data_IF_413336623811
#
_entry.id   IF_413336623811
#
_cell.length_a   1.000
_cell.length_b   1.000
_cell.length_c   1.000
_cell.angle_alpha   90.00
_cell.angle_beta   90.00
_cell.angle_gamma   90.00
#
_symmetry.space_group_name_H-M   'P 1'
#
loop_
_entity.id
_entity.type
_entity.pdbx_description
1 polymer ?
2 non-polymer ?
3 non-polymer ?
4 non-polymer ?
5 water ?
#
# COMPACT_ATOMS: atom_id res chain seq x y z
N UNK A 1 -15.71 -1.93 21.06
CA UNK A 1 -16.93 -1.56 20.36
C UNK A 1 -16.68 -1.26 18.89
N UNK A 2 -16.55 -2.31 18.08
CA UNK A 2 -16.24 -2.10 16.67
C UNK A 2 -17.49 -2.34 15.81
N UNK A 3 -17.68 -1.55 14.77
CA UNK A 3 -18.80 -1.78 13.85
C UNK A 3 -18.61 -3.04 13.05
N UNK A 4 -19.72 -3.61 12.58
CA UNK A 4 -19.66 -4.81 11.75
C UNK A 4 -18.98 -4.55 10.42
N UNK A 5 -19.03 -3.31 9.93
CA UNK A 5 -18.34 -2.90 8.71
C UNK A 5 -17.64 -1.57 8.96
N UNK A 6 -16.54 -1.36 8.23
CA UNK A 6 -15.80 -0.10 8.28
C UNK A 6 -15.04 0.07 6.98
N UNK A 7 -15.06 1.29 6.46
CA UNK A 7 -14.42 1.64 5.20
C UNK A 7 -13.73 2.97 5.44
N UNK A 8 -12.40 2.97 5.39
CA UNK A 8 -11.63 4.20 5.64
C UNK A 8 -12.00 5.30 4.65
N UNK A 9 -12.43 4.96 3.43
CA UNK A 9 -12.84 5.98 2.47
C UNK A 9 -14.09 6.72 2.93
N UNK A 10 -14.96 6.07 3.70
CA UNK A 10 -16.17 6.70 4.19
C UNK A 10 -15.88 7.46 5.48
N UNK A 11 -14.98 6.94 6.32
CA UNK A 11 -14.68 7.61 7.58
C UNK A 11 -13.98 8.93 7.35
N UNK A 12 -13.05 8.96 6.39
CA UNK A 12 -12.20 10.12 6.15
C UNK A 12 -12.42 10.57 4.71
N UNK A 13 -13.59 11.14 4.41
CA UNK A 13 -13.93 11.45 3.01
C UNK A 13 -13.10 12.58 2.41
N UNK A 14 -12.39 13.36 3.23
CA UNK A 14 -11.58 14.44 2.69
C UNK A 14 -10.13 14.02 2.51
N UNK A 15 -9.85 12.71 2.54
CA UNK A 15 -8.50 12.18 2.33
C UNK A 15 -8.50 11.43 1.01
N UNK A 16 -8.25 12.11 -0.11
CA UNK A 16 -8.39 11.45 -1.41
C UNK A 16 -7.40 10.33 -1.65
N UNK A 17 -6.26 10.28 -0.94
CA UNK A 17 -5.33 9.18 -1.19
C UNK A 17 -5.92 7.83 -0.79
N UNK A 18 -6.86 7.81 0.15
CA UNK A 18 -7.44 6.54 0.58
C UNK A 18 -8.18 5.86 -0.58
N UNK A 19 -8.78 6.67 -1.45
CA UNK A 19 -9.50 6.14 -2.61
C UNK A 19 -8.59 5.83 -3.80
N UNK A 20 -7.31 6.21 -3.75
CA UNK A 20 -6.45 6.19 -4.93
C UNK A 20 -5.78 4.81 -5.09
N UNK A 21 -5.79 4.28 -6.31
CA UNK A 21 -5.15 3.01 -6.61
C UNK A 21 -3.89 3.28 -7.42
N UNK A 22 -2.78 2.65 -7.02
CA UNK A 22 -1.49 2.81 -7.68
C UNK A 22 -1.17 1.62 -8.58
N UNK A 23 -0.04 1.72 -9.30
CA UNK A 23 0.44 0.69 -10.22
C UNK A 23 1.95 0.55 -10.07
N UNK A 24 2.40 -0.59 -9.58
CA UNK A 24 3.85 -0.82 -9.40
C UNK A 24 4.56 -0.92 -10.75
N UNK A 25 3.82 -1.16 -11.81
CA UNK A 25 4.53 -1.33 -13.06
C UNK A 25 5.28 -2.65 -13.10
N UNK A 26 6.22 -2.74 -14.05
CA UNK A 26 7.05 -3.94 -14.19
C UNK A 26 8.17 -3.89 -13.17
N UNK A 27 7.77 -3.99 -11.90
CA UNK A 27 8.69 -3.91 -10.79
C UNK A 27 7.99 -4.51 -9.58
N UNK A 28 8.69 -5.35 -8.84
CA UNK A 28 8.10 -5.98 -7.67
C UNK A 28 8.18 -5.09 -6.45
N UNK A 29 7.54 -3.92 -6.53
CA UNK A 29 7.65 -2.90 -5.51
C UNK A 29 6.44 -2.85 -4.58
N UNK A 30 5.61 -3.92 -4.59
CA UNK A 30 4.43 -3.98 -3.73
C UNK A 30 4.76 -3.67 -2.28
N UNK A 31 5.90 -4.15 -1.78
CA UNK A 31 6.26 -3.89 -0.38
C UNK A 31 6.35 -2.39 -0.10
N UNK A 32 6.84 -1.64 -1.07
CA UNK A 32 6.95 -0.19 -0.90
C UNK A 32 5.60 0.49 -1.08
N UNK A 33 4.78 0.01 -2.02
CA UNK A 33 3.50 0.67 -2.26
C UNK A 33 2.57 0.50 -1.08
N UNK A 34 2.48 -0.71 -0.50
CA UNK A 34 1.62 -0.86 0.65
C UNK A 34 1.99 0.10 1.77
N UNK A 35 3.30 0.34 1.95
CA UNK A 35 3.78 1.24 2.98
C UNK A 35 3.44 2.70 2.67
N UNK A 36 3.88 3.21 1.52
CA UNK A 36 3.67 4.64 1.26
C UNK A 36 2.19 4.97 1.11
N UNK A 37 1.38 4.02 0.62
CA UNK A 37 -0.05 4.26 0.52
C UNK A 37 -0.68 4.42 1.90
N UNK A 38 -0.36 3.50 2.80
CA UNK A 38 -0.89 3.62 4.16
C UNK A 38 -0.36 4.85 4.86
N UNK A 39 0.93 5.17 4.67
CA UNK A 39 1.50 6.37 5.28
C UNK A 39 0.81 7.61 4.76
N UNK A 40 0.55 7.67 3.44
CA UNK A 40 -0.14 8.82 2.86
C UNK A 40 -1.49 9.02 3.53
N UNK A 41 -2.26 7.92 3.68
CA UNK A 41 -3.56 8.00 4.34
C UNK A 41 -3.42 8.47 5.77
N UNK A 42 -2.43 7.94 6.48
CA UNK A 42 -2.32 8.29 7.90
C UNK A 42 -1.89 9.74 8.11
N UNK A 43 -1.07 10.30 7.21
CA UNK A 43 -0.73 11.72 7.34
C UNK A 43 -1.99 12.57 7.24
N UNK A 44 -2.87 12.24 6.29
CA UNK A 44 -4.12 12.97 6.14
C UNK A 44 -5.04 12.77 7.35
N UNK A 45 -5.17 11.54 7.81
CA UNK A 45 -5.96 11.26 9.01
C UNK A 45 -5.40 12.02 10.22
N UNK A 46 -4.07 11.98 10.40
CA UNK A 46 -3.41 12.62 11.55
C UNK A 46 -3.57 14.12 11.57
N UNK A 47 -3.81 14.76 10.42
CA UNK A 47 -3.96 16.19 10.32
C UNK A 47 -5.37 16.62 9.98
N UNK A 48 -6.34 15.71 10.05
CA UNK A 48 -7.74 16.01 9.74
C UNK A 48 -7.88 16.68 8.38
N UNK A 49 -7.16 16.11 7.41
CA UNK A 49 -7.23 16.55 5.99
C UNK A 49 -6.57 17.89 5.71
N UNK A 50 -5.85 18.41 6.69
CA UNK A 50 -5.13 19.64 6.42
C UNK A 50 -3.86 19.39 5.61
N UNK A 51 -3.29 18.19 5.75
CA UNK A 51 -2.18 17.75 4.89
C UNK A 51 -2.65 16.53 4.14
N UNK A 52 -2.68 16.63 2.81
CA UNK A 52 -2.97 15.47 1.98
C UNK A 52 -1.88 15.42 0.93
N UNK A 53 -1.05 14.38 0.98
CA UNK A 53 0.08 14.25 0.08
C UNK A 53 0.21 12.80 -0.34
N UNK A 54 0.66 12.62 -1.57
CA UNK A 54 1.05 11.30 -2.04
C UNK A 54 2.52 11.09 -1.66
N UNK A 55 2.78 10.15 -0.76
CA UNK A 55 4.14 9.86 -0.34
C UNK A 55 4.80 8.97 -1.39
N UNK A 56 6.06 9.26 -1.72
CA UNK A 56 6.70 8.75 -2.94
C UNK A 56 7.12 7.30 -2.76
N UNK A 57 6.50 6.41 -3.53
CA UNK A 57 6.99 5.03 -3.62
C UNK A 57 8.39 5.00 -4.23
N UNK A 58 8.67 5.90 -5.19
CA UNK A 58 10.00 6.02 -5.78
C UNK A 58 11.07 6.24 -4.70
N UNK A 59 10.79 7.14 -3.75
CA UNK A 59 11.79 7.45 -2.74
C UNK A 59 12.10 6.23 -1.87
N UNK A 60 11.05 5.52 -1.43
CA UNK A 60 11.25 4.32 -0.62
C UNK A 60 11.91 3.21 -1.42
N UNK A 61 11.40 2.97 -2.63
CA UNK A 61 11.93 1.88 -3.46
C UNK A 61 13.41 2.04 -3.74
N UNK A 62 13.86 3.26 -3.99
CA UNK A 62 15.21 3.47 -4.50
C UNK A 62 16.22 3.86 -3.45
N UNK A 63 15.80 4.47 -2.34
CA UNK A 63 16.74 5.01 -1.38
C UNK A 63 16.86 4.23 -0.08
N UNK A 64 15.95 3.30 0.20
CA UNK A 64 16.09 2.54 1.44
C UNK A 64 17.33 1.65 1.43
N UNK A 65 17.61 1.00 0.31
CA UNK A 65 18.77 0.14 0.26
C UNK A 65 18.48 -1.26 0.76
N UNK A 66 19.55 -1.92 1.22
CA UNK A 66 19.48 -3.34 1.53
C UNK A 66 18.74 -3.63 2.83
N UNK A 67 18.52 -2.62 3.68
CA UNK A 67 17.72 -2.85 4.90
C UNK A 67 16.27 -3.22 4.50
N UNK A 68 15.78 -2.68 3.38
CA UNK A 68 14.42 -2.96 2.94
C UNK A 68 14.30 -4.19 2.05
N UNK A 69 15.42 -4.74 1.57
CA UNK A 69 15.34 -5.84 0.64
C UNK A 69 16.11 -5.59 -0.65
N UNK A 70 15.48 -5.84 -1.80
CA UNK A 70 16.17 -5.75 -3.08
C UNK A 70 15.33 -5.03 -4.12
N UNK A 71 14.72 -3.91 -3.73
CA UNK A 71 14.10 -3.03 -4.71
C UNK A 71 13.02 -3.72 -5.51
N UNK A 72 13.16 -3.67 -6.84
CA UNK A 72 12.17 -4.26 -7.75
C UNK A 72 12.15 -5.78 -7.66
N UNK A 73 13.11 -6.39 -6.99
CA UNK A 73 13.11 -7.83 -6.81
C UNK A 73 12.37 -8.26 -5.55
N UNK A 74 11.76 -7.31 -4.85
CA UNK A 74 10.97 -7.57 -3.66
C UNK A 74 11.67 -7.04 -2.41
N UNK A 75 10.85 -6.78 -1.39
CA UNK A 75 11.33 -6.19 -0.16
C UNK A 75 10.50 -6.53 1.05
N UNK A 76 10.66 -5.79 2.15
CA UNK A 76 10.05 -6.16 3.42
C UNK A 76 9.26 -5.01 4.02
N UNK A 77 7.95 -5.17 4.21
CA UNK A 77 7.12 -4.12 4.78
C UNK A 77 7.63 -3.54 6.08
N UNK A 78 8.08 -4.36 7.04
CA UNK A 78 8.46 -3.80 8.34
C UNK A 78 9.61 -2.81 8.19
N UNK A 79 10.60 -3.13 7.36
CA UNK A 79 11.74 -2.24 7.19
C UNK A 79 11.42 -1.01 6.38
N UNK A 80 10.40 -1.06 5.52
CA UNK A 80 9.92 0.14 4.84
C UNK A 80 9.44 1.18 5.84
N UNK A 81 8.64 0.74 6.81
CA UNK A 81 8.14 1.67 7.82
C UNK A 81 9.26 2.16 8.72
N UNK A 82 10.25 1.31 9.00
CA UNK A 82 11.42 1.74 9.76
C UNK A 82 12.20 2.83 9.02
N UNK A 83 12.40 2.66 7.71
CA UNK A 83 13.08 3.68 6.93
C UNK A 83 12.35 5.01 7.01
N UNK A 84 11.02 4.95 7.04
CA UNK A 84 10.21 6.16 7.19
C UNK A 84 10.51 6.87 8.51
N UNK A 85 10.69 6.10 9.59
CA UNK A 85 11.01 6.73 10.88
C UNK A 85 12.45 7.22 10.97
N UNK A 86 13.37 6.58 10.26
CA UNK A 86 14.76 7.02 10.34
C UNK A 86 15.08 8.14 9.35
N UNK A 87 14.77 7.93 8.07
CA UNK A 87 15.18 8.85 7.03
C UNK A 87 14.04 9.64 6.41
N UNK A 88 12.79 9.25 6.65
CA UNK A 88 11.66 9.95 6.10
C UNK A 88 11.46 9.67 4.62
N UNK A 89 10.35 10.17 4.09
CA UNK A 89 10.01 10.00 2.68
C UNK A 89 9.42 11.29 2.12
N UNK A 90 9.87 11.64 0.92
CA UNK A 90 9.37 12.83 0.21
C UNK A 90 8.06 12.50 -0.52
N UNK A 91 7.40 13.54 -1.01
CA UNK A 91 6.18 13.38 -1.79
C UNK A 91 6.49 12.87 -3.19
N UNK A 92 5.49 12.24 -3.81
CA UNK A 92 5.61 11.81 -5.20
C UNK A 92 4.39 11.07 -5.67
N UNK A 93 3.87 11.44 -6.83
CA UNK A 93 2.63 10.92 -7.36
C UNK A 93 2.84 9.75 -8.30
N UNK A 94 1.86 9.53 -9.17
CA UNK A 94 1.93 8.44 -10.13
C UNK A 94 2.89 8.76 -11.28
N UNK A 95 3.07 7.75 -12.12
CA UNK A 95 3.98 7.88 -13.26
C UNK A 95 3.52 9.00 -14.18
N UNK A 96 4.44 9.91 -14.51
CA UNK A 96 4.18 11.04 -15.39
C UNK A 96 3.06 11.93 -14.86
N UNK A 97 2.86 11.95 -13.54
CA UNK A 97 1.88 12.83 -12.93
C UNK A 97 2.43 14.22 -12.66
N UNK A 98 3.75 14.38 -12.59
CA UNK A 98 4.39 15.64 -12.19
C UNK A 98 3.87 16.13 -10.85
N UNK A 99 3.53 15.18 -9.97
CA UNK A 99 3.02 15.47 -8.64
C UNK A 99 4.11 15.15 -7.64
N UNK A 100 4.45 16.12 -6.80
CA UNK A 100 5.35 15.85 -5.70
C UNK A 100 6.81 15.84 -6.11
N UNK A 101 7.65 15.53 -5.12
CA UNK A 101 9.10 15.60 -5.30
C UNK A 101 9.60 14.54 -6.27
N UNK A 102 9.34 13.27 -5.97
CA UNK A 102 9.85 12.15 -6.76
C UNK A 102 8.67 11.27 -7.19
N UNK A 103 7.96 11.66 -8.24
CA UNK A 103 6.89 10.79 -8.74
C UNK A 103 7.47 9.50 -9.29
N UNK A 104 6.62 8.48 -9.32
CA UNK A 104 7.04 7.13 -9.70
C UNK A 104 7.62 7.12 -11.11
N UNK A 105 8.73 6.39 -11.29
CA UNK A 105 9.44 6.41 -12.56
C UNK A 105 9.17 5.18 -13.42
N UNK A 106 8.60 4.13 -12.84
CA UNK A 106 8.32 2.88 -13.60
C UNK A 106 6.96 3.01 -14.28
N UNK A 107 6.85 2.87 -15.61
CA UNK A 107 5.59 3.10 -16.30
C UNK A 107 4.55 2.06 -15.91
N UNK A 108 3.27 2.41 -15.93
CA UNK A 108 2.22 1.43 -15.62
C UNK A 108 2.16 0.36 -16.69
N UNK A 109 1.51 -0.75 -16.35
CA UNK A 109 1.42 -1.88 -17.26
C UNK A 109 0.27 -2.78 -16.82
N UNK A 110 -0.02 -3.79 -17.63
CA UNK A 110 -1.16 -4.67 -17.39
C UNK A 110 -0.72 -5.84 -16.53
N UNK A 111 -1.37 -6.01 -15.38
CA UNK A 111 -1.04 -7.06 -14.43
C UNK A 111 -2.09 -8.15 -14.58
N UNK A 112 -1.79 -9.14 -15.42
CA UNK A 112 -2.65 -10.31 -15.59
C UNK A 112 -4.06 -9.93 -16.05
N UNK A 113 -4.17 -8.82 -16.80
CA UNK A 113 -5.40 -8.47 -17.49
C UNK A 113 -5.04 -7.97 -18.89
N UNK A 114 -6.01 -8.06 -19.80
CA UNK A 114 -5.90 -7.39 -21.09
C UNK A 114 -6.31 -5.94 -20.94
N UNK A 115 -5.48 -5.02 -21.43
CA UNK A 115 -5.80 -3.62 -21.36
C UNK A 115 -5.20 -2.83 -22.50
N UNK A 116 -4.96 -1.53 -22.27
CA UNK A 116 -4.37 -0.68 -23.30
C UNK A 116 -2.90 -0.39 -23.07
N UNK A 117 -2.37 -0.73 -21.92
CA UNK A 117 -0.98 -0.51 -21.56
C UNK A 117 -0.15 -1.72 -21.96
N UNK A 118 1.17 -1.58 -22.07
CA UNK A 118 1.99 -2.75 -22.32
C UNK A 118 1.84 -3.76 -21.20
N UNK A 119 1.95 -5.05 -21.50
CA UNK A 119 1.91 -6.04 -20.43
C UNK A 119 3.13 -5.92 -19.52
N UNK A 120 2.93 -6.22 -18.24
CA UNK A 120 4.04 -6.16 -17.30
C UNK A 120 5.05 -7.27 -17.59
N UNK A 121 6.33 -6.94 -17.46
CA UNK A 121 7.44 -7.83 -17.78
C UNK A 121 8.28 -8.07 -16.52
N UNK A 122 9.45 -8.69 -16.70
CA UNK A 122 10.35 -8.99 -15.61
C UNK A 122 10.77 -7.83 -14.73
N UNK A 125 14.37 -3.89 -12.67
CA UNK A 125 15.66 -3.24 -12.41
C UNK A 125 15.45 -1.98 -11.58
N UNK A 126 16.03 -1.96 -10.39
CA UNK A 126 15.71 -0.91 -9.42
C UNK A 126 16.31 0.43 -9.87
N UNK A 127 15.53 1.51 -9.86
CA UNK A 127 16.10 2.83 -10.16
C UNK A 127 17.07 3.26 -9.07
N UNK A 128 18.00 4.13 -9.47
CA UNK A 128 18.99 4.64 -8.55
C UNK A 128 18.37 5.66 -7.59
N UNK A 129 18.94 5.76 -6.39
CA UNK A 129 18.45 6.74 -5.43
C UNK A 129 18.84 8.14 -5.87
N UNK A 130 17.86 8.98 -6.07
CA UNK A 130 18.03 10.36 -6.51
C UNK A 130 17.51 11.25 -5.39
N UNK A 131 18.43 11.86 -4.63
CA UNK A 131 18.03 12.75 -3.55
C UNK A 131 17.84 14.18 -4.04
N UNK A 132 17.05 14.34 -5.11
CA UNK A 132 16.77 15.64 -5.70
C UNK A 132 15.38 15.60 -6.32
N UNK A 133 14.58 16.65 -6.10
CA UNK A 133 13.21 16.67 -6.58
C UNK A 133 13.15 16.93 -8.09
N UNK A 134 11.98 16.65 -8.65
CA UNK A 134 11.69 16.83 -10.06
C UNK A 134 11.57 18.33 -10.38
N UNK A 135 11.66 18.72 -11.65
CA UNK A 135 11.59 20.15 -11.96
C UNK A 135 10.22 20.72 -11.63
N UNK A 136 10.22 21.99 -11.24
CA UNK A 136 8.99 22.69 -10.91
C UNK A 136 8.43 22.42 -9.54
N UNK A 137 9.01 21.48 -8.78
CA UNK A 137 8.54 21.18 -7.44
C UNK A 137 9.42 21.85 -6.40
N UNK A 138 8.77 22.44 -5.41
CA UNK A 138 9.41 22.92 -4.19
C UNK A 138 8.57 22.48 -3.01
N UNK A 139 9.18 22.33 -1.82
CA UNK A 139 10.57 22.62 -1.43
C UNK A 139 11.61 21.61 -1.90
N UNK A 140 12.86 21.79 -1.46
CA UNK A 140 13.95 20.89 -1.84
C UNK A 140 13.73 19.50 -1.25
N UNK A 141 14.46 18.52 -1.81
CA UNK A 141 14.28 17.12 -1.41
C UNK A 141 14.45 16.95 0.10
N UNK A 142 15.39 17.68 0.68
CA UNK A 142 15.63 17.56 2.12
C UNK A 142 14.42 18.04 2.93
N UNK A 143 13.85 19.20 2.57
CA UNK A 143 12.74 19.72 3.35
C UNK A 143 11.41 19.09 3.00
N UNK A 144 11.32 18.26 1.96
CA UNK A 144 10.07 17.62 1.60
C UNK A 144 9.84 16.32 2.34
N UNK A 145 10.75 15.93 3.24
CA UNK A 145 10.70 14.63 3.87
C UNK A 145 9.64 14.59 4.97
N UNK A 146 8.91 13.49 5.03
CA UNK A 146 7.90 13.23 6.05
C UNK A 146 8.36 12.04 6.89
N UNK A 147 8.40 12.20 8.20
CA UNK A 147 8.90 11.15 9.07
C UNK A 147 7.81 10.50 9.90
N UNK A 148 8.05 9.24 10.25
CA UNK A 148 7.21 8.52 11.20
C UNK A 148 7.73 8.68 12.61
N UNK A 149 6.79 8.75 13.56
CA UNK A 149 7.15 8.67 14.98
C UNK A 149 7.63 7.28 15.33
N UNK A 150 6.99 6.25 14.79
CA UNK A 150 7.35 4.89 15.12
C UNK A 150 6.90 3.97 14.00
N UNK A 151 7.23 2.69 14.16
CA UNK A 151 6.74 1.63 13.31
C UNK A 151 6.62 0.40 14.19
N UNK A 152 5.59 -0.41 13.92
CA UNK A 152 5.29 -1.53 14.80
C UNK A 152 4.53 -2.62 14.07
N UNK A 153 4.63 -3.83 14.60
CA UNK A 153 3.80 -4.92 14.15
C UNK A 153 2.48 -4.91 14.89
N UNK A 154 1.43 -5.32 14.20
CA UNK A 154 0.12 -5.59 14.81
C UNK A 154 0.03 -7.10 15.00
N UNK A 155 -0.58 -7.51 16.11
CA UNK A 155 -0.64 -8.93 16.41
C UNK A 155 -1.54 -9.69 15.42
N UNK A 156 -1.28 -10.99 15.29
CA UNK A 156 -2.08 -11.85 14.42
C UNK A 156 -3.40 -12.08 15.14
N UNK A 157 -4.28 -11.10 15.01
CA UNK A 157 -5.54 -11.06 15.74
C UNK A 157 -6.49 -10.16 14.96
N UNK A 158 -7.64 -10.71 14.57
CA UNK A 158 -8.61 -9.97 13.79
C UNK A 158 -9.05 -8.71 14.52
N UNK A 159 -9.38 -8.84 15.80
CA UNK A 159 -9.85 -7.69 16.58
C UNK A 159 -8.77 -6.63 16.71
N UNK A 160 -7.53 -7.05 16.94
CA UNK A 160 -6.44 -6.08 17.06
C UNK A 160 -6.22 -5.32 15.76
N UNK A 161 -6.28 -6.01 14.62
CA UNK A 161 -6.11 -5.34 13.33
C UNK A 161 -7.26 -4.38 13.07
N UNK A 162 -8.50 -4.81 13.34
CA UNK A 162 -9.66 -3.93 13.16
C UNK A 162 -9.54 -2.68 14.02
N UNK A 163 -9.14 -2.84 15.27
CA UNK A 163 -8.99 -1.68 16.16
C UNK A 163 -7.91 -0.74 15.65
N UNK A 164 -6.82 -1.29 15.13
CA UNK A 164 -5.73 -0.47 14.62
C UNK A 164 -6.18 0.38 13.44
N UNK A 165 -6.94 -0.23 12.52
CA UNK A 165 -7.48 0.52 11.38
C UNK A 165 -8.49 1.56 11.85
N UNK A 166 -9.38 1.17 12.77
CA UNK A 166 -10.47 2.02 13.25
C UNK A 166 -9.93 3.28 13.91
N UNK A 167 -8.86 3.13 14.69
CA UNK A 167 -8.31 4.25 15.45
C UNK A 167 -7.27 5.03 14.66
N UNK A 168 -6.36 4.33 13.97
CA UNK A 168 -5.17 4.97 13.43
C UNK A 168 -5.06 4.98 11.92
N UNK A 169 -5.99 4.34 11.21
CA UNK A 169 -5.99 4.39 9.76
C UNK A 169 -5.47 3.12 9.10
N UNK A 170 -5.44 3.15 7.76
CA UNK A 170 -5.05 1.97 7.00
C UNK A 170 -3.66 1.46 7.38
N UNK A 171 -3.47 0.14 7.20
CA UNK A 171 -2.25 -0.56 7.57
C UNK A 171 -1.68 -1.23 6.33
N UNK A 172 -0.42 -1.67 6.44
CA UNK A 172 0.14 -2.56 5.42
C UNK A 172 0.05 -3.99 5.90
N UNK A 173 -0.29 -4.91 4.98
CA UNK A 173 -0.28 -6.32 5.28
C UNK A 173 0.39 -7.10 4.16
N UNK A 174 0.53 -8.40 4.39
CA UNK A 174 1.14 -9.28 3.41
C UNK A 174 0.42 -10.61 3.39
N UNK A 175 0.40 -11.26 2.22
CA UNK A 175 -0.29 -12.53 2.14
C UNK A 175 0.30 -13.36 1.00
N UNK A 176 -0.01 -14.65 1.00
CA UNK A 176 0.42 -15.54 -0.07
C UNK A 176 -0.52 -15.45 -1.25
N UNK A 177 0.03 -15.17 -2.44
CA UNK A 177 -0.76 -15.10 -3.67
C UNK A 177 -0.76 -16.46 -4.34
N UNK A 178 -1.96 -17.00 -4.55
CA UNK A 178 -2.17 -18.19 -5.36
C UNK A 178 -2.79 -17.79 -6.69
N UNK A 179 -2.67 -18.65 -7.69
CA UNK A 179 -2.99 -18.22 -9.03
C UNK A 179 -4.46 -17.86 -9.22
N UNK A 180 -5.37 -18.39 -8.39
CA UNK A 180 -6.77 -17.99 -8.59
C UNK A 180 -7.03 -16.56 -8.13
N UNK A 181 -6.12 -15.98 -7.34
CA UNK A 181 -6.19 -14.56 -7.00
C UNK A 181 -6.03 -13.68 -8.23
N UNK A 182 -5.21 -14.11 -9.18
CA UNK A 182 -4.93 -13.34 -10.37
C UNK A 182 -6.22 -12.97 -11.09
N UNK A 183 -7.23 -13.85 -10.99
CA UNK A 183 -8.50 -13.84 -11.72
C UNK A 183 -9.63 -13.13 -10.97
N UNK A 184 -9.34 -12.57 -9.81
CA UNK A 184 -10.36 -11.97 -8.97
C UNK A 184 -11.04 -10.79 -9.68
N UNK A 185 -12.35 -10.73 -9.56
CA UNK A 185 -13.07 -9.58 -10.11
C UNK A 185 -13.94 -8.89 -9.07
N UNK A 186 -14.53 -9.65 -8.14
CA UNK A 186 -15.60 -9.17 -7.27
C UNK A 186 -15.79 -10.17 -6.14
N UNK A 187 -16.48 -9.74 -5.08
CA UNK A 187 -16.82 -10.63 -4.00
C UNK A 187 -15.68 -10.82 -3.03
N UNK A 188 -15.79 -11.83 -2.19
CA UNK A 188 -14.77 -12.10 -1.18
C UNK A 188 -13.85 -13.21 -1.68
N UNK A 189 -12.57 -12.89 -1.86
CA UNK A 189 -11.63 -13.89 -2.31
C UNK A 189 -11.32 -14.91 -1.21
N UNK A 190 -11.30 -16.18 -1.60
CA UNK A 190 -10.72 -17.27 -0.82
C UNK A 190 -9.93 -18.14 -1.79
N UNK A 191 -8.79 -18.67 -1.35
CA UNK A 191 -8.04 -19.60 -2.18
C UNK A 191 -8.79 -20.92 -2.30
N UNK A 192 -9.26 -21.24 -3.51
CA UNK A 192 -9.97 -22.49 -3.81
C UNK A 192 -9.17 -23.35 -4.77
N UNK A 193 -8.47 -22.73 -5.72
CA UNK A 193 -7.73 -23.43 -6.75
C UNK A 193 -6.43 -22.69 -7.02
N UNK A 194 -5.53 -23.37 -7.72
CA UNK A 194 -4.35 -22.72 -8.28
C UNK A 194 -3.11 -22.89 -7.41
N UNK A 195 -1.96 -22.70 -8.05
CA UNK A 195 -0.68 -22.89 -7.40
C UNK A 195 -0.24 -21.65 -6.62
N UNK A 196 0.65 -21.88 -5.65
CA UNK A 196 1.34 -20.79 -4.98
C UNK A 196 2.24 -20.02 -5.93
N UNK A 197 2.21 -18.68 -5.80
CA UNK A 197 3.01 -17.80 -6.64
C UNK A 197 4.07 -17.02 -5.88
N UNK A 198 3.76 -16.58 -4.68
CA UNK A 198 4.71 -15.82 -3.89
C UNK A 198 4.01 -14.88 -2.94
N UNK A 199 4.79 -14.02 -2.32
CA UNK A 199 4.29 -13.10 -1.30
C UNK A 199 3.95 -11.74 -1.86
N UNK A 200 2.90 -11.13 -1.30
CA UNK A 200 2.40 -9.86 -1.81
C UNK A 200 2.11 -8.96 -0.62
N UNK A 201 2.33 -7.66 -0.80
CA UNK A 201 2.17 -6.68 0.26
C UNK A 201 1.21 -5.63 -0.22
N UNK A 202 0.22 -5.28 0.62
CA UNK A 202 -0.93 -4.49 0.21
C UNK A 202 -1.39 -3.58 1.34
N UNK A 203 -2.38 -2.75 1.07
CA UNK A 203 -2.92 -1.81 2.03
C UNK A 203 -4.29 -2.30 2.47
N UNK A 204 -4.48 -2.49 3.78
CA UNK A 204 -5.78 -2.89 4.31
C UNK A 204 -6.47 -1.65 4.88
N UNK A 205 -7.69 -1.37 4.42
CA UNK A 205 -8.36 -0.11 4.76
C UNK A 205 -9.77 -0.28 5.30
N UNK A 206 -10.18 -1.49 5.65
CA UNK A 206 -11.52 -1.67 6.18
C UNK A 206 -11.87 -3.14 6.28
N UNK A 207 -13.14 -3.37 6.61
CA UNK A 207 -13.67 -4.73 6.74
C UNK A 207 -15.18 -4.69 6.57
N UNK A 208 -15.76 -5.88 6.38
CA UNK A 208 -17.20 -6.01 6.34
C UNK A 208 -17.60 -7.47 6.24
N UNK A 209 -18.88 -7.69 5.94
CA UNK A 209 -19.42 -9.01 5.62
C UNK A 209 -20.23 -8.87 4.34
N UNK A 210 -19.95 -9.73 3.36
CA UNK A 210 -20.64 -9.72 2.08
C UNK A 210 -21.20 -11.10 1.82
N UNK A 211 -22.53 -11.20 1.72
CA UNK A 211 -23.19 -12.47 1.43
C UNK A 211 -22.75 -13.55 2.42
N UNK A 212 -22.71 -13.17 3.71
CA UNK A 212 -22.35 -14.08 4.78
C UNK A 212 -20.86 -14.27 5.03
N UNK A 213 -19.99 -13.75 4.18
CA UNK A 213 -18.56 -13.99 4.29
C UNK A 213 -17.85 -12.77 4.87
N UNK A 214 -17.20 -12.88 6.01
CA UNK A 214 -16.44 -11.73 6.54
C UNK A 214 -15.18 -11.50 5.71
N UNK A 215 -14.83 -10.22 5.53
CA UNK A 215 -13.74 -9.86 4.65
C UNK A 215 -12.95 -8.67 5.18
N UNK A 216 -11.72 -8.55 4.68
CA UNK A 216 -10.91 -7.34 4.73
C UNK A 216 -11.05 -6.60 3.39
N UNK A 217 -11.19 -5.28 3.48
CA UNK A 217 -11.16 -4.40 2.31
C UNK A 217 -9.71 -4.00 2.04
N UNK A 218 -9.22 -4.30 0.83
CA UNK A 218 -7.81 -4.17 0.49
C UNK A 218 -7.64 -3.41 -0.82
N UNK A 219 -6.61 -2.57 -0.90
CA UNK A 219 -6.20 -1.94 -2.14
C UNK A 219 -5.05 -2.73 -2.73
N UNK A 220 -5.21 -3.24 -3.96
CA UNK A 220 -4.05 -3.73 -4.69
C UNK A 220 -3.33 -2.55 -5.34
N UNK A 221 -2.12 -2.80 -5.83
CA UNK A 221 -1.31 -1.82 -6.56
C UNK A 221 -1.02 -2.30 -7.97
N UNK A 222 -2.06 -2.84 -8.62
CA UNK A 222 -1.98 -3.35 -9.99
C UNK A 222 -2.84 -2.52 -10.94
N UNK A 223 -3.03 -1.23 -10.62
CA UNK A 223 -3.84 -0.29 -11.38
C UNK A 223 -5.32 -0.57 -11.20
N UNK A 224 -6.14 0.31 -11.74
CA UNK A 224 -7.57 0.24 -11.50
C UNK A 224 -8.27 -0.75 -12.42
N UNK A 225 -7.62 -1.22 -13.48
CA UNK A 225 -8.26 -2.21 -14.34
C UNK A 225 -8.03 -3.64 -13.87
N UNK A 226 -7.40 -3.84 -12.72
CA UNK A 226 -7.33 -5.14 -12.10
C UNK A 226 -8.38 -5.25 -11.01
N UNK A 227 -9.02 -6.41 -10.90
CA UNK A 227 -9.87 -6.67 -9.74
C UNK A 227 -11.12 -5.80 -9.74
N UNK A 228 -11.47 -5.32 -8.54
CA UNK A 228 -12.67 -4.52 -8.34
C UNK A 228 -12.25 -3.06 -8.31
N UNK A 229 -12.08 -2.48 -9.49
CA UNK A 229 -11.60 -1.10 -9.64
C UNK A 229 -10.27 -0.91 -8.91
N UNK A 230 -9.45 -1.97 -8.87
CA UNK A 230 -8.17 -1.92 -8.18
C UNK A 230 -8.18 -2.45 -6.77
N UNK A 231 -9.37 -2.62 -6.17
CA UNK A 231 -9.52 -3.15 -4.83
C UNK A 231 -9.88 -4.64 -4.86
N UNK A 232 -9.76 -5.27 -3.69
CA UNK A 232 -10.33 -6.59 -3.51
C UNK A 232 -10.76 -6.77 -2.06
N UNK A 233 -11.57 -7.80 -1.83
CA UNK A 233 -11.93 -8.27 -0.49
C UNK A 233 -11.37 -9.67 -0.32
N UNK A 234 -10.85 -9.97 0.86
CA UNK A 234 -10.29 -11.29 1.15
C UNK A 234 -10.84 -11.76 2.50
N UNK A 235 -11.12 -13.07 2.58
CA UNK A 235 -11.66 -13.71 3.78
C UNK A 235 -10.96 -13.25 5.05
N UNK A 236 -11.77 -12.86 6.05
CA UNK A 236 -11.28 -12.30 7.31
C UNK A 236 -11.56 -13.27 8.46
N UNK A 237 -10.62 -13.35 9.40
CA UNK A 237 -10.84 -14.07 10.64
C UNK A 237 -10.22 -15.45 10.72
N UNK A 238 -9.54 -15.90 9.66
CA UNK A 238 -8.94 -17.24 9.62
C UNK A 238 -7.47 -17.18 9.26
N UNK A 239 -6.85 -16.00 9.35
CA UNK A 239 -5.50 -15.75 8.84
C UNK A 239 -5.35 -16.34 7.45
N UNK A 240 -6.34 -16.07 6.60
CA UNK A 240 -6.39 -16.72 5.29
C UNK A 240 -5.24 -16.26 4.42
N UNK A 241 -4.46 -17.22 3.90
CA UNK A 241 -3.27 -16.90 3.11
C UNK A 241 -2.29 -16.03 3.89
N UNK A 242 -2.39 -16.03 5.22
CA UNK A 242 -1.53 -15.21 6.06
C UNK A 242 -1.89 -13.75 6.16
N UNK A 243 -3.10 -13.35 5.74
CA UNK A 243 -3.48 -11.93 5.64
C UNK A 243 -3.42 -11.22 7.00
N UNK A 244 -3.52 -11.95 8.10
CA UNK A 244 -3.50 -11.34 9.43
C UNK A 244 -2.16 -11.48 10.14
N UNK A 245 -1.15 -12.05 9.49
CA UNK A 245 0.08 -12.46 10.15
C UNK A 245 1.24 -11.49 9.98
N UNK A 246 1.14 -10.53 9.06
CA UNK A 246 2.27 -9.66 8.74
C UNK A 246 1.81 -8.21 8.65
N UNK A 247 0.94 -7.78 9.56
CA UNK A 247 0.40 -6.42 9.53
C UNK A 247 1.37 -5.47 10.24
N UNK A 248 1.69 -4.36 9.58
CA UNK A 248 2.60 -3.37 10.14
C UNK A 248 2.01 -1.99 9.95
N UNK A 249 2.37 -1.07 10.84
CA UNK A 249 1.86 0.28 10.75
C UNK A 249 2.81 1.21 11.50
N UNK A 250 2.35 2.44 11.74
CA UNK A 250 3.18 3.42 12.41
C UNK A 250 2.45 4.75 12.38
N UNK A 251 2.85 5.67 13.26
CA UNK A 251 2.17 6.94 13.46
C UNK A 251 3.05 8.04 12.87
N UNK A 252 2.50 8.95 12.07
CA UNK A 252 3.31 10.05 11.50
C UNK A 252 3.76 11.05 12.55
N UNK A 253 4.94 11.62 12.33
CA UNK A 253 5.29 12.90 12.95
C UNK A 253 4.48 14.02 12.32
N UNK A 254 4.20 15.07 13.09
CA UNK A 254 3.55 16.25 12.54
C UNK A 254 4.54 17.07 11.73
N UNK A 255 4.19 17.37 10.48
CA UNK A 255 5.09 18.08 9.56
C UNK A 255 5.55 19.42 10.09
#
# INVERSE_FOLDING_TARGET
KLPASFDAREQWPQCPTIKEIRDQGSCGSCWAFGAVEAISDRICIHTNAHVSVEVSAEDLLTCCGSMCGDGCNGGYPAEAWNFWTRKGLVSGGLYESHVGCRPYSIPPCEHHVNGSRPPCTGEGDTPKCSKICEPGYSPTYKQDKHYGYNSYSVSNSEKDIMAEIYKNGPVEGAFSVYSDFLLYKSGVYQHVTGEMMGGHAIRILGWGVENGTPYWLVANSWNTDWGDNGFFKILRGQDHCGIESEVVAGIPRTD
#
